data_IF_469469894450
#
_entry.id   IF_469469894450
#
_cell.length_a   1.000
_cell.length_b   1.000
_cell.length_c   1.000
_cell.angle_alpha   90.00
_cell.angle_beta   90.00
_cell.angle_gamma   90.00
#
_symmetry.space_group_name_H-M   'P 1'
#
loop_
_entity.id
_entity.type
_entity.pdbx_description
1 polymer ?
#
# COMPACT_ATOMS: atom_id res chain seq x y z
N UNK A 1 8.02 -9.93 21.24
CA UNK A 1 8.11 -9.24 20.48
C UNK A 1 6.39 -8.94 19.47
N UNK A 2 5.53 -7.92 19.03
CA UNK A 2 4.90 -8.37 18.49
C UNK A 2 4.61 -8.45 17.15
N UNK A 3 2.93 -8.66 16.55
CA UNK A 3 3.75 -9.21 15.11
C UNK A 3 3.89 -8.20 13.97
N UNK A 4 3.06 -6.65 14.84
CA UNK A 4 3.24 -5.65 13.94
C UNK A 4 4.57 -5.25 13.97
N UNK A 5 5.39 -5.70 14.96
CA UNK A 5 7.11 -4.66 14.76
C UNK A 5 7.83 -5.33 14.05
N UNK A 6 7.37 -6.89 12.89
CA UNK A 6 7.66 -7.23 11.94
C UNK A 6 7.44 -6.08 10.50
N UNK A 7 6.41 -5.60 10.59
CA UNK A 7 5.82 -5.08 9.67
C UNK A 7 5.75 -3.54 10.24
N UNK A 8 6.36 -3.08 10.64
CA UNK A 8 6.98 -1.50 11.14
C UNK A 8 7.63 -0.71 10.03
N UNK A 9 6.17 -0.01 9.68
CA UNK A 9 7.33 1.16 8.12
C UNK A 9 8.01 1.96 8.74
N UNK A 10 8.35 2.04 9.89
CA UNK A 10 8.87 2.93 10.25
C UNK A 10 10.48 2.73 11.00
N UNK A 11 10.50 0.95 10.74
CA UNK A 11 11.89 0.83 11.42
C UNK A 11 13.06 0.78 10.47
N UNK A 12 12.63 0.80 8.78
CA UNK A 12 13.84 0.18 8.19
C UNK A 12 14.18 1.22 7.06
N UNK A 13 13.86 2.11 7.63
CA UNK A 13 14.67 3.65 6.58
C UNK A 13 15.39 3.82 7.54
N UNK A 14 16.83 3.57 7.24
CA UNK A 14 18.20 3.97 7.65
C UNK A 14 18.04 5.71 7.67
N UNK A 15 18.20 6.25 8.56
CA UNK A 15 18.84 7.74 8.82
C UNK A 15 17.52 8.68 8.99
N UNK A 16 16.61 7.57 9.28
CA UNK A 16 14.70 8.76 8.86
C UNK A 16 14.50 8.16 10.61
N UNK A 17 14.27 9.83 11.27
CA UNK A 17 13.38 8.95 12.73
C UNK A 17 12.18 10.26 12.23
N UNK A 18 11.27 8.76 12.54
CA UNK A 18 9.42 9.21 12.45
C UNK A 18 9.34 9.90 13.58
N UNK A 19 9.73 10.19 14.91
CA UNK A 19 9.46 10.88 15.89
C UNK A 19 9.72 12.44 15.34
N UNK A 20 11.15 12.79 15.28
CA UNK A 20 11.52 13.47 14.44
C UNK A 20 10.54 14.60 13.01
N UNK A 21 10.78 13.63 12.17
CA UNK A 21 9.78 13.91 11.08
C UNK A 21 8.64 14.62 11.46
N UNK A 22 7.28 13.73 12.72
CA UNK A 22 6.46 14.50 13.53
C UNK A 22 6.79 15.93 14.17
N UNK A 23 7.79 15.62 14.50
CA UNK A 23 7.88 17.07 15.18
C UNK A 23 8.37 17.88 14.50
N UNK A 24 9.33 17.86 13.32
CA UNK A 24 9.55 18.90 11.91
C UNK A 24 7.96 19.82 11.40
N UNK A 25 6.75 18.57 11.20
CA UNK A 25 5.91 18.50 10.56
C UNK A 25 4.76 19.33 11.63
N UNK A 26 4.93 19.48 12.75
CA UNK A 26 4.32 20.27 14.10
C UNK A 26 4.74 21.54 13.71
N UNK A 27 6.22 21.93 14.22
CA UNK A 27 7.24 23.06 13.60
C UNK A 27 6.02 23.64 12.70
N UNK A 28 5.74 23.21 11.37
CA UNK A 28 5.65 23.99 10.06
C UNK A 28 3.72 24.50 9.87
N UNK A 29 3.22 23.44 11.06
CA UNK A 29 1.98 23.49 10.81
C UNK A 29 2.22 25.11 11.92
N UNK A 30 2.95 25.51 13.14
CA UNK A 30 2.92 26.34 13.98
C UNK A 30 3.56 27.38 13.01
N UNK A 31 4.42 27.36 12.14
CA UNK A 31 5.03 28.54 11.23
C UNK A 31 3.67 29.14 10.50
N UNK A 32 3.17 28.13 10.25
CA UNK A 32 1.24 28.42 9.20
C UNK A 32 0.58 29.33 9.99
N UNK A 33 -0.21 28.88 11.40
CA UNK A 33 -0.62 29.60 12.35
C UNK A 33 0.22 31.18 12.92
N UNK A 34 1.44 31.20 12.48
CA UNK A 34 1.90 32.42 13.03
C UNK A 34 2.26 33.03 11.64
N UNK A 35 1.75 33.25 10.31
CA UNK A 35 2.24 33.15 9.14
C UNK A 35 3.50 33.40 8.75
N UNK A 36 4.32 32.79 9.17
CA UNK A 36 5.93 32.34 8.70
C UNK A 36 6.04 32.07 7.54
N UNK A 37 4.67 30.94 6.83
CA UNK A 37 5.06 30.13 5.77
C UNK A 37 4.11 30.58 4.66
N UNK A 38 3.82 30.66 3.97
CA UNK A 38 3.11 31.03 2.40
C UNK A 38 1.70 29.36 2.46
N UNK A 39 0.64 29.77 2.67
CA UNK A 39 -0.47 28.31 2.46
C UNK A 39 -0.03 27.49 0.82
N UNK A 40 0.27 28.07 0.47
CA UNK A 40 0.66 27.27 -0.91
C UNK A 40 2.07 26.61 -0.88
N UNK A 41 3.25 26.90 -0.03
CA UNK A 41 4.14 25.98 -0.02
C UNK A 41 3.87 24.79 1.50
N UNK A 42 3.20 25.78 2.21
CA UNK A 42 2.33 24.51 3.45
C UNK A 42 1.51 23.46 2.90
N UNK A 43 0.60 23.68 1.64
CA UNK A 43 0.37 22.59 1.00
C UNK A 43 0.68 21.64 0.34
N UNK A 44 1.85 22.18 -0.36
CA UNK A 44 2.62 20.68 -0.50
C UNK A 44 3.60 19.88 -0.05
N UNK A 45 3.80 20.36 1.33
CA UNK A 45 4.23 19.40 2.58
C UNK A 45 3.17 18.67 2.89
N UNK A 46 2.11 19.17 3.12
CA UNK A 46 1.23 18.77 4.08
C UNK A 46 0.94 17.34 3.09
N UNK A 47 0.52 17.82 2.37
CA UNK A 47 -0.21 16.83 1.05
C UNK A 47 1.06 15.48 1.12
N UNK A 48 2.35 15.39 2.04
CA UNK A 48 3.06 14.35 1.58
C UNK A 48 3.15 13.73 3.06
N UNK A 49 2.46 14.15 4.01
CA UNK A 49 2.10 13.77 5.15
C UNK A 49 0.66 13.36 5.67
N UNK A 50 -0.45 13.24 3.96
CA UNK A 50 -1.42 12.32 4.58
C UNK A 50 -2.79 13.71 4.43
N UNK A 51 -2.05 14.77 4.48
CA UNK A 51 -3.25 15.70 4.96
C UNK A 51 -4.00 16.27 4.05
N UNK A 52 -5.11 15.94 3.70
CA UNK A 52 -5.66 17.01 2.62
C UNK A 52 -6.41 17.92 2.98
N UNK A 53 -6.79 19.33 2.37
CA UNK A 53 -7.77 20.36 2.89
C UNK A 53 -9.28 19.95 2.05
N UNK A 54 -10.00 20.01 3.22
CA UNK A 54 -11.87 19.89 2.40
C UNK A 54 -12.15 21.07 2.39
N UNK A 55 -12.83 21.20 1.46
CA UNK A 55 -13.50 22.00 0.30
C UNK A 55 -14.74 22.13 1.56
N UNK A 56 -15.30 23.54 1.77
CA UNK A 56 -16.87 24.32 2.31
C UNK A 56 -17.11 23.38 3.89
N UNK A 57 -15.54 22.96 4.25
CA UNK A 57 -15.89 23.10 5.86
C UNK A 57 -15.30 24.21 6.73
N UNK A 58 -15.24 24.48 7.76
CA UNK A 58 -14.90 25.73 8.71
C UNK A 58 -13.52 25.07 8.46
N UNK A 59 -12.35 26.75 8.74
CA UNK A 59 -11.46 27.12 8.31
C UNK A 59 -10.28 25.87 9.33
N UNK A 60 -9.38 25.47 8.94
CA UNK A 60 -8.73 24.22 9.58
C UNK A 60 -9.04 22.62 8.95
N UNK A 61 -10.38 22.45 9.10
CA UNK A 61 -10.58 21.42 8.69
C UNK A 61 -9.76 20.28 7.89
N UNK A 62 -9.35 19.12 7.93
CA UNK A 62 -8.59 18.35 6.82
C UNK A 62 -9.48 16.81 7.19
N UNK A 63 -9.10 16.23 5.79
CA UNK A 63 -9.42 14.98 5.70
C UNK A 63 -7.26 14.40 6.01
N UNK A 64 -7.23 13.31 7.02
CA UNK A 64 -6.04 12.33 6.95
C UNK A 64 -6.79 11.57 6.26
N UNK A 65 -5.23 10.88 5.74
CA UNK A 65 -5.41 9.53 4.88
C UNK A 65 -4.36 8.18 5.65
N UNK A 66 -4.68 7.50 6.29
CA UNK A 66 -3.61 6.56 6.70
C UNK A 66 -3.38 5.66 5.49
N UNK A 67 -1.82 5.77 5.36
CA UNK A 67 -1.20 4.10 4.33
C UNK A 67 -1.19 3.06 4.82
N UNK A 68 -2.05 2.21 4.27
CA UNK A 68 -2.49 0.65 4.52
C UNK A 68 -1.40 0.07 3.48
N UNK A 69 -0.59 -0.70 3.46
CA UNK A 69 -0.27 -1.25 2.68
C UNK A 69 -0.69 -3.01 2.42
N UNK A 70 -1.18 -2.92 1.40
CA UNK A 70 -1.72 -4.06 0.64
C UNK A 70 -3.27 -4.30 1.22
N UNK A 71 -3.72 -3.34 2.21
CA UNK A 71 -4.83 -3.14 2.85
C UNK A 71 -4.95 -4.11 4.41
N UNK A 72 -3.55 -4.12 4.42
CA UNK A 72 -3.30 -5.63 5.42
C UNK A 72 -3.48 -4.58 7.01
N UNK A 73 -4.19 -5.22 7.73
CA UNK A 73 -4.41 -4.70 9.25
C UNK A 73 -4.22 -5.42 10.25
N UNK A 74 -3.32 -5.10 11.37
CA UNK A 74 -3.54 -6.39 12.50
C UNK A 74 -4.41 -5.43 13.35
N UNK A 75 -4.95 -6.19 14.54
CA UNK A 75 -6.09 -5.80 15.12
C UNK A 75 -5.58 -4.89 16.23
N UNK A 76 -4.33 -5.09 16.48
CA UNK A 76 -3.79 -3.97 17.74
C UNK A 76 -4.00 -2.36 16.77
N UNK A 77 -3.22 -2.58 15.22
CA UNK A 77 -3.57 -1.41 14.43
C UNK A 77 -4.38 -0.60 14.35
N UNK A 78 -5.60 -1.59 13.77
CA UNK A 78 -7.12 -1.52 13.92
C UNK A 78 -7.78 -0.53 15.10
N UNK A 79 -7.43 -1.48 16.46
CA UNK A 79 -7.79 -0.74 17.87
C UNK A 79 -7.35 0.26 17.90
N UNK A 80 -5.82 1.21 17.72
CA UNK A 80 -5.53 2.10 17.65
C UNK A 80 -6.22 3.34 16.32
N UNK A 81 -6.57 2.35 15.32
CA UNK A 81 -6.79 3.53 14.40
C UNK A 81 -8.41 3.56 14.94
N UNK A 82 -9.24 2.96 15.63
CA UNK A 82 -10.63 3.37 16.15
C UNK A 82 -10.68 4.33 17.29
N UNK A 83 -9.72 4.05 18.24
CA UNK A 83 -9.21 5.37 19.29
C UNK A 83 -8.88 6.48 18.78
N UNK A 84 -8.65 6.74 17.36
CA UNK A 84 -7.90 7.94 16.91
C UNK A 84 -9.18 8.84 16.00
N UNK A 85 -9.92 7.79 15.62
CA UNK A 85 -11.44 7.68 15.05
C UNK A 85 -12.64 8.68 16.06
N UNK A 86 -12.62 8.30 17.02
CA UNK A 86 -13.38 8.47 17.94
C UNK A 86 -12.66 10.20 19.01
N UNK A 87 -11.59 10.11 19.16
CA UNK A 87 -11.03 11.28 19.43
C UNK A 87 -11.26 11.98 18.19
N UNK A 88 -10.33 12.26 17.24
CA UNK A 88 -10.51 13.46 16.27
C UNK A 88 -10.91 13.07 14.86
N UNK A 89 -11.83 12.43 14.69
CA UNK A 89 -12.25 12.32 13.57
C UNK A 89 -13.82 13.18 13.35
N UNK A 90 -13.71 14.46 13.23
CA UNK A 90 -15.63 14.64 13.36
C UNK A 90 -16.58 14.40 12.77
N UNK A 91 -16.32 13.50 11.18
CA UNK A 91 -17.12 12.42 11.11
C UNK A 91 -18.08 11.56 11.94
N UNK A 92 -17.34 10.96 13.26
CA UNK A 92 -17.41 9.59 13.79
C UNK A 92 -17.72 8.41 13.09
N UNK A 93 -16.28 8.18 11.95
CA UNK A 93 -16.44 7.15 11.46
C UNK A 93 -14.87 7.35 10.56
N UNK A 94 -14.75 5.98 10.43
CA UNK A 94 -13.41 5.68 9.54
C UNK A 94 -13.65 5.51 7.94
N UNK A 95 -12.97 6.24 6.96
CA UNK A 95 -13.88 5.39 5.11
C UNK A 95 -12.49 4.64 4.87
N UNK A 96 -13.28 3.32 4.31
CA UNK A 96 -12.32 2.66 3.93
C UNK A 96 -11.88 3.15 2.17
N UNK A 97 -10.81 3.52 1.83
CA UNK A 97 -11.00 3.42 0.49
C UNK A 97 -10.67 2.74 -0.88
N UNK A 98 -10.83 2.85 -1.99
CA UNK A 98 -10.68 2.58 -3.21
C UNK A 98 -9.15 1.69 -3.44
N UNK A 99 -8.35 2.06 -2.70
CA UNK A 99 -6.77 1.57 -2.96
C UNK A 99 -6.40 1.13 -1.60
N UNK A 100 -7.31 0.57 -0.40
CA UNK A 100 -6.81 -0.06 0.52
C UNK A 100 -6.57 1.03 1.85
N UNK A 101 -6.41 1.92 1.68
CA UNK A 101 -6.55 2.75 2.88
C UNK A 101 -7.40 2.70 3.80
N UNK A 102 -7.33 3.63 4.44
CA UNK A 102 -7.99 4.37 5.66
C UNK A 102 -8.09 5.91 5.58
N UNK A 103 -9.46 6.84 5.46
CA UNK A 103 -9.00 8.02 5.39
C UNK A 103 -10.50 8.42 7.38
N UNK A 104 -9.75 9.86 7.62
CA UNK A 104 -10.24 10.06 8.90
C UNK A 104 -10.82 11.60 8.05
N UNK A 105 -12.09 12.11 8.50
CA UNK A 105 -12.79 13.42 7.66
C UNK A 105 -12.90 14.31 8.89
N UNK A 106 -12.87 15.50 8.77
CA UNK A 106 -13.05 16.50 9.51
C UNK A 106 -11.85 16.54 10.72
N UNK A 107 -10.87 16.75 10.37
CA UNK A 107 -10.14 16.15 11.53
C UNK A 107 -8.95 17.74 11.86
N UNK A 108 -8.85 18.51 12.60
CA UNK A 108 -8.25 19.78 13.10
C UNK A 108 -7.09 19.53 12.72
N UNK A 109 -6.19 20.80 11.87
CA UNK A 109 -5.23 20.64 11.55
C UNK A 109 -4.12 20.37 12.94
N UNK A 110 -4.51 21.32 14.13
CA UNK A 110 -3.83 20.95 15.21
C UNK A 110 -3.58 19.92 16.11
N UNK A 111 -4.37 19.03 15.77
CA UNK A 111 -4.61 17.44 16.01
C UNK A 111 -3.70 16.48 15.38
N UNK A 112 -3.31 16.87 13.89
CA UNK A 112 -2.49 16.07 13.13
C UNK A 112 -0.99 15.51 13.83
N UNK A 113 -0.16 16.33 14.63
CA UNK A 113 0.34 15.66 15.16
C UNK A 113 0.51 14.48 16.24
N UNK A 114 -0.25 14.85 17.19
CA UNK A 114 -0.83 13.65 17.92
C UNK A 114 -1.51 12.87 17.35
N UNK A 115 -2.36 12.85 15.99
CA UNK A 115 -2.69 11.53 15.71
C UNK A 115 -1.83 11.03 14.90
N UNK A 116 -0.54 11.44 14.49
CA UNK A 116 0.57 10.44 13.56
C UNK A 116 1.50 10.25 14.87
N UNK A 117 1.87 10.77 16.10
CA UNK A 117 2.41 9.84 17.16
C UNK A 117 1.45 8.36 17.19
N UNK A 118 0.27 8.84 17.79
CA UNK A 118 -0.54 7.16 17.64
C UNK A 118 -0.57 6.41 16.62
N UNK A 119 -0.10 6.66 15.48
CA UNK A 119 -0.25 5.80 14.60
C UNK A 119 1.31 5.14 14.60
N UNK A 120 2.36 6.03 15.20
CA UNK A 120 3.46 5.61 14.67
C UNK A 120 3.59 4.59 16.06
N UNK A 121 3.54 4.32 17.47
CA UNK A 121 3.60 3.63 18.18
C UNK A 121 3.42 2.09 17.63
N UNK A 122 2.45 1.81 16.78
CA UNK A 122 2.08 0.51 16.07
C UNK A 122 2.27 0.55 14.63
N UNK A 123 3.84 1.00 14.45
CA UNK A 123 4.52 1.07 12.84
C UNK A 123 3.44 1.39 11.62
N UNK A 124 2.68 2.29 12.06
CA UNK A 124 1.71 3.13 11.07
C UNK A 124 2.42 4.15 10.81
N UNK A 125 1.51 5.09 9.25
CA UNK A 125 2.15 6.06 8.62
C UNK A 125 1.36 6.33 8.16
N UNK A 126 1.26 7.51 7.86
CA UNK A 126 0.24 8.74 6.51
C UNK A 126 1.06 9.28 6.02
N UNK A 127 2.48 8.69 5.92
CA UNK A 127 3.51 9.32 4.77
C UNK A 127 3.71 9.03 3.62
N UNK A 128 3.78 9.97 2.30
CA UNK A 128 3.26 10.06 0.88
C UNK A 128 1.86 9.06 0.35
N UNK A 129 0.96 8.90 1.64
CA UNK A 129 -0.13 8.42 1.31
C UNK A 129 -1.18 9.55 0.16
N UNK A 130 -0.70 10.91 0.00
CA UNK A 130 -1.35 11.86 -0.77
C UNK A 130 0.03 12.10 -1.31
N UNK A 131 -0.58 13.55 -2.57
CA UNK A 131 0.90 14.34 -2.76
C UNK A 131 1.31 13.64 -4.32
N UNK A 132 1.94 13.97 -5.00
CA UNK A 132 2.78 13.59 -5.98
C UNK A 132 3.80 12.30 -6.05
N UNK A 133 3.24 11.09 -5.29
CA UNK A 133 3.96 10.46 -4.92
C UNK A 133 3.64 8.40 -5.41
N UNK A 134 3.94 7.69 -4.62
CA UNK A 134 4.29 6.47 -5.00
C UNK A 134 2.55 6.41 -3.97
N UNK A 135 2.12 5.63 -4.21
CA UNK A 135 0.70 5.64 -4.02
C UNK A 135 0.44 4.40 -2.72
N UNK A 136 -0.55 4.33 -1.91
CA UNK A 136 -0.82 3.01 -1.47
C UNK A 136 -0.43 1.96 -2.79
N UNK A 137 0.47 0.82 -1.87
CA UNK A 137 1.16 -0.17 -2.96
C UNK A 137 -0.29 -1.21 -2.58
N UNK A 138 -1.24 -1.76 -3.23
CA UNK A 138 -2.30 -2.28 -2.96
C UNK A 138 -1.92 -3.67 -3.55
N UNK A 139 -2.44 -5.10 -2.61
CA UNK A 139 -2.58 -6.12 -3.41
C UNK A 139 -3.89 -6.90 -3.68
N UNK A 140 -4.05 -7.81 -4.47
CA UNK A 140 -5.21 -8.58 -4.36
C UNK A 140 -5.22 -9.29 -2.96
N UNK A 141 -7.14 -9.15 -1.98
CA UNK A 141 -7.09 -9.24 -1.08
C UNK A 141 -7.08 -10.74 -0.21
N UNK A 142 -6.86 -11.64 -1.38
CA UNK A 142 -7.00 -13.05 -1.33
C UNK A 142 -4.97 -13.55 -1.05
N UNK A 143 -4.47 -12.20 -1.24
CA UNK A 143 -3.05 -12.97 -1.38
C UNK A 143 -2.83 -13.81 0.05
N UNK A 144 -2.01 -14.91 0.06
CA UNK A 144 -1.73 -16.01 1.15
C UNK A 144 -3.05 -16.95 1.02
N UNK A 145 -3.99 -17.37 0.76
CA UNK A 145 -5.19 -17.52 0.92
C UNK A 145 -6.17 -18.41 -0.21
N UNK A 146 -6.01 -17.63 -1.50
CA UNK A 146 -6.39 -17.94 -3.18
C UNK A 146 -6.24 -18.66 -3.05
N UNK A 147 -6.99 -19.97 -3.94
CA UNK A 147 -7.10 -21.36 -4.33
C UNK A 147 -6.31 -21.46 -5.61
N UNK A 148 -6.27 -20.36 -5.99
CA UNK A 148 -5.88 -20.12 -7.53
C UNK A 148 -4.22 -19.75 -8.03
N UNK A 149 -3.75 -19.04 -6.52
CA UNK A 149 -2.49 -18.19 -6.27
C UNK A 149 -1.16 -18.98 -6.49
N UNK A 150 -0.64 -18.11 -7.46
CA UNK A 150 1.16 -18.91 -7.74
C UNK A 150 1.67 -19.01 -6.21
N UNK A 151 2.34 -17.68 -5.88
CA UNK A 151 2.47 -17.42 -4.70
C UNK A 151 2.20 -16.29 -3.45
N UNK A 152 2.40 -16.27 -2.29
CA UNK A 152 1.79 -15.19 -1.66
C UNK A 152 2.49 -13.71 -1.93
N UNK A 153 1.90 -12.59 -2.62
CA UNK A 153 2.38 -11.30 -2.72
C UNK A 153 2.21 -10.58 -1.71
N UNK A 154 1.49 -10.85 -0.62
CA UNK A 154 1.74 -10.03 0.52
C UNK A 154 2.96 -9.63 1.29
N UNK A 155 3.90 -10.34 1.42
CA UNK A 155 5.31 -10.00 1.42
C UNK A 155 5.96 -9.27 0.91
N UNK A 156 5.94 -9.39 -0.51
CA UNK A 156 6.41 -8.84 -1.33
C UNK A 156 6.28 -6.77 -1.62
N UNK A 157 4.85 -7.02 -1.91
CA UNK A 157 3.98 -5.49 -2.07
C UNK A 157 4.22 -4.97 -0.79
N UNK A 158 4.26 -5.45 0.68
CA UNK A 158 4.86 -4.61 2.02
C UNK A 158 6.20 -4.46 1.93
N UNK A 159 7.02 -5.15 1.17
CA UNK A 159 7.92 -4.67 1.27
C UNK A 159 8.60 -4.04 0.33
N UNK A 160 7.49 -4.02 -1.13
CA UNK A 160 8.05 -2.83 -2.08
C UNK A 160 7.33 -1.04 -1.84
N UNK A 161 6.40 -1.68 -0.22
CA UNK A 161 6.21 -0.24 0.49
C UNK A 161 6.94 0.24 1.28
N UNK A 162 8.19 -0.83 2.12
CA UNK A 162 9.35 -0.22 2.37
C UNK A 162 10.23 0.42 1.74
N UNK A 163 10.06 -0.18 0.71
CA UNK A 163 11.66 0.26 -0.46
C UNK A 163 11.16 1.56 -0.86
N UNK A 164 10.25 1.69 -1.29
CA UNK A 164 9.67 3.31 -1.38
C UNK A 164 9.03 4.36 -1.15
N UNK A 165 9.40 4.18 0.18
CA UNK A 165 8.65 4.99 1.31
C UNK A 165 9.71 5.64 1.77
N UNK A 166 9.86 7.10 1.91
CA UNK A 166 10.46 8.06 2.08
C UNK A 166 11.83 7.76 1.06
N UNK A 167 11.95 6.95 -0.18
CA UNK A 167 12.77 7.14 -1.45
C UNK A 167 12.73 8.65 -1.89
N UNK A 168 13.98 8.94 -2.12
CA UNK A 168 14.13 10.15 -2.66
C UNK A 168 13.39 10.51 -3.93
N UNK A 169 13.16 9.72 -4.69
CA UNK A 169 12.12 9.58 -6.26
C UNK A 169 10.50 9.55 -5.79
N UNK A 170 10.68 9.24 -4.47
CA UNK A 170 9.19 8.42 -4.11
C UNK A 170 7.87 10.05 -3.79
N UNK A 171 8.96 11.57 -3.40
CA UNK A 171 8.13 12.80 -2.64
C UNK A 171 8.27 13.55 -4.11
N UNK A 172 8.79 13.06 -5.00
CA UNK A 172 9.33 14.47 -6.40
C UNK A 172 8.61 14.14 -7.77
N UNK A 173 8.29 13.22 -7.28
CA UNK A 173 7.63 12.53 -8.80
C UNK A 173 6.70 13.52 -9.45
N UNK A 174 6.57 13.87 -11.04
CA UNK A 174 5.63 14.58 -11.80
C UNK A 174 3.89 14.74 -11.10
N UNK A 175 3.83 13.14 -10.88
CA UNK A 175 1.77 13.31 -10.46
C UNK A 175 2.69 11.83 -9.50
N UNK A 176 1.07 11.66 -8.77
CA UNK A 176 0.67 10.57 -7.97
C UNK A 176 1.08 8.64 -9.46
N UNK A 177 1.76 8.33 -8.35
CA UNK A 177 2.07 7.02 -9.15
C UNK A 177 1.91 5.49 -8.70
N UNK A 178 1.04 4.54 -8.50
CA UNK A 178 -0.05 3.21 -8.54
C UNK A 178 0.83 2.33 -8.33
N UNK A 179 1.04 1.70 -7.76
CA UNK A 179 1.65 0.02 -7.87
C UNK A 179 0.65 -0.75 -7.43
N UNK A 180 0.30 -1.64 -7.97
CA UNK A 180 -1.07 -3.48 -7.50
C UNK A 180 -0.02 -4.84 -7.72
N UNK A 181 -0.15 -5.47 -6.70
CA UNK A 181 0.27 -6.75 -7.03
C UNK A 181 -1.04 -7.84 -7.05
N UNK A 182 -0.93 -8.47 -8.22
CA UNK A 182 -1.99 -9.73 -8.05
C UNK A 182 -0.79 -11.14 -7.58
N UNK A 183 -1.46 -12.48 -7.31
CA UNK A 183 -1.80 -13.89 -6.23
C UNK A 183 -1.54 -14.54 -8.08
N UNK A 184 -2.83 -14.07 -8.79
CA UNK A 184 -3.09 -15.31 -9.81
C UNK A 184 -3.33 -14.16 -11.16
N UNK A 185 -3.25 -15.55 -12.18
CA UNK A 185 -4.02 -14.53 -13.33
C UNK A 185 -5.52 -14.19 -13.64
N UNK A 186 -5.98 -14.49 -12.41
CA UNK A 186 -7.25 -14.07 -12.32
C UNK A 186 -7.68 -12.47 -12.35
N UNK A 187 -6.51 -11.62 -11.89
CA UNK A 187 -5.86 -10.29 -11.50
C UNK A 187 -6.97 -9.64 -11.01
N UNK A 188 -7.14 -10.31 -9.13
CA UNK A 188 -8.07 -9.52 -8.46
C UNK A 188 -7.39 -8.16 -7.55
N UNK A 189 -6.43 -8.00 -8.21
CA UNK A 189 -6.02 -6.23 -7.78
C UNK A 189 -6.03 -5.61 -8.83
N UNK A 190 -6.55 -5.95 -10.02
CA UNK A 190 -7.09 -5.44 -11.72
C UNK A 190 -5.45 -4.14 -11.96
N UNK A 191 -4.44 -4.75 -11.51
CA UNK A 191 -3.31 -4.72 -11.99
C UNK A 191 -2.70 -3.67 -13.87
N UNK A 192 -3.71 -3.87 -14.46
CA UNK A 192 -4.03 -3.16 -15.58
C UNK A 192 -4.46 -1.78 -15.18
N UNK A 193 -5.14 -1.69 -14.43
CA UNK A 193 -5.39 -0.03 -14.41
C UNK A 193 -4.18 0.60 -13.54
N UNK A 194 -3.68 0.59 -13.26
CA UNK A 194 -2.40 0.70 -12.06
C UNK A 194 -0.69 1.29 -13.41
N UNK A 195 -0.27 2.35 -12.38
CA UNK A 195 0.87 2.90 -13.34
C UNK A 195 1.97 1.49 -13.62
N UNK A 196 1.47 0.49 -12.38
CA UNK A 196 3.06 -0.55 -12.48
C UNK A 196 1.78 -1.75 -12.09
N UNK A 197 1.30 -2.96 -12.59
CA UNK A 197 0.79 -3.85 -12.41
C UNK A 197 1.62 -5.25 -12.19
N UNK A 198 1.73 -5.93 -10.93
CA UNK A 198 2.71 -6.99 -10.83
C UNK A 198 1.55 -8.64 -10.95
N UNK A 199 1.94 -9.29 -11.57
CA UNK A 199 0.82 -10.63 -11.25
C UNK A 199 1.83 -12.00 -11.08
N UNK A 200 1.77 -12.40 -10.18
CA UNK A 200 2.71 -13.51 -9.57
C UNK A 200 2.47 -14.38 -10.99
N UNK A 201 3.95 -14.53 -11.33
CA UNK A 201 4.37 -15.82 -11.87
C UNK A 201 5.23 -16.82 -11.71
N UNK A 202 5.46 -17.77 -12.34
CA UNK A 202 6.49 -18.81 -11.56
C UNK A 202 7.69 -19.46 -12.85
N UNK A 203 8.69 -19.69 -12.98
CA UNK A 203 9.05 -20.19 -13.99
C UNK A 203 9.83 -21.80 -13.39
N UNK A 204 10.09 -22.51 -14.13
CA UNK A 204 10.48 -23.78 -13.81
C UNK A 204 11.80 -23.89 -14.89
N UNK A 205 13.17 -23.79 -14.25
CA UNK A 205 14.14 -24.43 -15.29
C UNK A 205 14.93 -24.79 -14.46
N UNK A 206 14.67 -26.05 -13.67
CA UNK A 206 15.52 -26.84 -12.94
C UNK A 206 15.24 -26.54 -11.31
N UNK A 207 15.12 -25.17 -11.48
CA UNK A 207 14.93 -24.63 -9.69
C UNK A 207 13.33 -24.02 -10.16
N UNK A 208 12.35 -23.95 -8.49
CA UNK A 208 11.73 -23.02 -8.95
C UNK A 208 11.56 -21.42 -8.76
N UNK A 209 11.27 -20.78 -9.82
CA UNK A 209 12.23 -19.39 -9.75
C UNK A 209 10.05 -18.24 -9.52
N UNK A 210 9.92 -17.76 -9.03
CA UNK A 210 9.00 -16.45 -8.08
C UNK A 210 9.74 -15.63 -9.13
N UNK A 211 8.63 -15.08 -9.55
CA UNK A 211 8.37 -13.33 -10.38
C UNK A 211 7.50 -13.12 -10.64
N UNK A 212 7.24 -12.08 -11.74
CA UNK A 212 6.15 -11.27 -12.20
C UNK A 212 5.90 -10.74 -13.60
N UNK A 213 5.17 -11.01 -14.05
CA UNK A 213 4.38 -10.34 -15.61
C UNK A 213 4.16 -8.97 -14.75
N UNK A 214 4.99 -8.21 -15.54
CA UNK A 214 4.89 -6.98 -15.12
C UNK A 214 4.40 -5.59 -16.44
N UNK A 215 3.11 -5.19 -16.19
CA UNK A 215 2.51 -3.74 -16.92
C UNK A 215 3.03 -2.95 -16.36
N UNK A 216 2.84 -1.73 -17.59
CA UNK A 216 3.12 -0.28 -17.01
C UNK A 216 2.26 0.54 -17.92
N UNK A 217 1.88 1.77 -17.13
CA UNK A 217 1.60 2.68 -17.93
C UNK A 217 -0.17 2.97 -17.56
N UNK A 218 -1.11 2.20 -16.89
CA UNK A 218 -2.27 2.14 -16.69
C UNK A 218 -3.12 3.41 -16.07
N UNK A 219 -4.17 3.70 -16.20
CA UNK A 219 -4.95 4.84 -15.24
C UNK A 219 -6.02 5.17 -15.59
N UNK A 220 -6.80 5.26 -14.58
CA UNK A 220 -8.60 5.49 -15.21
C UNK A 220 -9.11 7.28 -14.56
N UNK A 221 -7.94 8.11 -15.03
CA UNK A 221 -8.01 9.09 -15.44
C UNK A 221 -9.35 9.46 -16.51
N UNK A 222 -9.41 10.48 -16.62
CA UNK A 222 -10.19 11.57 -17.29
C UNK A 222 -10.23 10.93 -18.73
N UNK A 223 -9.53 10.47 -19.06
CA UNK A 223 -8.67 9.61 -20.67
C UNK A 223 -8.64 8.21 -19.90
N UNK A 224 -8.86 7.02 -20.01
CA UNK A 224 -8.77 5.92 -19.24
C UNK A 224 -7.81 5.16 -20.33
N UNK A 225 -6.85 4.34 -19.91
CA UNK A 225 -6.09 3.71 -20.24
C UNK A 225 -5.34 2.55 -19.82
N UNK A 226 -5.45 1.44 -20.74
CA UNK A 226 -4.79 0.21 -20.02
C UNK A 226 -3.39 0.31 -19.96
N UNK A 227 -2.79 -0.71 -19.07
CA UNK A 227 -1.37 -0.44 -18.89
C UNK A 227 -0.72 -1.72 -19.58
N UNK A 228 0.37 -1.50 -20.35
CA UNK A 228 1.10 -2.46 -21.57
C UNK A 228 2.09 -3.22 -20.62
N UNK A 229 2.10 -4.43 -21.70
CA UNK A 229 3.18 -5.15 -21.05
C UNK A 229 4.54 -5.12 -21.39
N UNK A 230 5.42 -5.00 -19.90
CA UNK A 230 7.10 -4.46 -20.12
C UNK A 230 7.59 -5.49 -20.10
N UNK A 231 7.10 -6.68 -19.11
CA UNK A 231 8.36 -7.57 -19.54
C UNK A 231 7.17 -9.01 -19.26
N UNK A 232 7.55 -10.43 -19.50
CA UNK A 232 7.00 -11.23 -19.55
C UNK A 232 7.08 -11.90 -17.72
N UNK A 233 8.44 -11.61 -17.36
CA UNK A 233 8.74 -12.72 -16.15
C UNK A 233 9.95 -11.34 -15.78
N UNK A 234 9.76 -11.15 -14.41
CA UNK A 234 11.10 -10.68 -13.59
C UNK A 234 11.49 -11.28 -12.40
N UNK A 235 12.20 -11.65 -12.12
CA UNK A 235 12.28 -12.50 -10.46
C UNK A 235 12.30 -11.40 -9.87
N UNK A 236 11.70 -12.03 -8.64
CA UNK A 236 11.03 -11.15 -7.20
C UNK A 236 12.23 -10.23 -6.72
N UNK A 237 13.34 -10.44 -6.98
CA UNK A 237 14.57 -9.75 -6.21
C UNK A 237 14.64 -8.23 -7.11
N UNK A 238 14.52 -8.62 -8.59
CA UNK A 238 14.83 -7.82 -9.50
C UNK A 238 13.71 -6.78 -10.13
N UNK A 239 12.78 -6.93 -9.60
CA UNK A 239 11.59 -6.51 -9.58
C UNK A 239 11.40 -4.85 -9.07
N UNK A 240 12.04 -4.85 -7.91
CA UNK A 240 12.32 -3.08 -7.25
C UNK A 240 13.01 -2.45 -8.10
N UNK A 241 14.52 -2.86 -8.29
CA UNK A 241 14.54 -2.20 -9.16
C UNK A 241 13.92 -1.67 -10.57
N UNK A 242 13.32 -2.35 -11.21
CA UNK A 242 12.43 -2.65 -12.49
C UNK A 242 11.95 -0.93 -11.87
N UNK A 243 11.04 -1.27 -10.93
CA UNK A 243 10.00 -0.48 -10.51
C UNK A 243 10.85 1.30 -10.26
N UNK A 244 12.14 1.11 -9.63
CA UNK A 244 12.86 2.67 -9.41
C UNK A 244 13.09 2.71 -10.55
N UNK A 245 13.10 2.03 -11.90
CA UNK A 245 13.84 2.57 -13.07
C UNK A 245 12.86 2.80 -13.86
N UNK A 246 11.42 2.28 -13.59
CA UNK A 246 10.39 3.39 -14.06
C UNK A 246 10.15 4.66 -13.72
N UNK A 247 10.49 4.49 -12.49
CA UNK A 247 10.27 6.14 -11.59
C UNK A 247 11.59 6.75 -11.69
N UNK A 248 12.70 6.87 -12.38
CA UNK A 248 13.64 7.67 -12.83
C UNK A 248 12.75 7.96 -13.99
N UNK A 249 12.79 7.38 -14.57
CA UNK A 249 12.41 7.55 -16.36
C UNK A 249 11.25 8.59 -16.32
N UNK A 250 10.22 7.90 -15.45
CA UNK A 250 9.07 9.21 -15.38
C UNK A 250 9.28 10.96 -14.55
N UNK A 251 10.57 10.08 -13.76
CA UNK A 251 11.11 11.69 -13.08
C UNK A 251 11.77 12.46 -14.11
N UNK A 252 12.84 11.67 -14.98
CA UNK A 252 13.25 12.26 -15.87
C UNK A 252 12.66 13.53 -16.82
N UNK A 253 11.69 12.52 -17.85
CA UNK A 253 10.93 12.63 -18.73
C UNK A 253 10.06 13.14 -18.73
N UNK A 254 8.99 12.91 -17.73
CA UNK A 254 7.98 13.37 -17.03
C UNK A 254 7.66 14.98 -16.82
N UNK A 255 8.47 15.63 -16.79
CA UNK A 255 8.71 17.27 -16.47
C UNK A 255 8.43 18.54 -17.27
N UNK A 256 8.30 18.32 -18.32
CA UNK A 256 7.60 18.83 -19.53
C UNK A 256 6.05 19.06 -19.43
N UNK A 257 5.21 17.69 -18.52
CA UNK A 257 4.13 17.72 -18.15
C UNK A 257 3.31 18.25 -17.05
N UNK A 258 4.65 18.56 -15.84
CA UNK A 258 4.61 19.19 -15.14
C UNK A 258 3.39 20.27 -14.62
N UNK A 259 4.12 21.19 -15.83
CA UNK A 259 3.20 22.24 -16.08
C UNK A 259 1.82 22.36 -16.32
N UNK A 260 0.89 21.37 -16.79
CA UNK A 260 0.06 20.46 -17.09
C UNK A 260 -0.73 19.37 -16.18
N UNK A 261 -0.95 19.27 -15.20
CA UNK A 261 -1.98 18.81 -13.77
C UNK A 261 -2.33 17.29 -14.11
N UNK A 262 -3.36 17.97 -15.80
CA UNK A 262 -4.42 16.80 -15.96
C UNK A 262 -3.49 15.91 -17.43
N UNK A 263 -2.19 16.49 -17.81
CA UNK A 263 -1.72 15.50 -18.64
C UNK A 263 -0.75 14.91 -18.06
N UNK A 264 -0.05 15.53 -16.36
CA UNK A 264 1.52 14.62 -15.88
C UNK A 264 1.59 13.41 -15.06
N UNK A 265 0.80 12.43 -15.73
CA UNK A 265 0.05 11.32 -15.31
C UNK A 265 1.28 10.26 -16.12
N UNK A 266 2.04 9.36 -15.56
CA UNK A 266 2.81 8.30 -16.38
C UNK A 266 2.65 7.59 -18.31
N UNK A 267 1.13 7.65 -17.87
CA UNK A 267 0.59 7.16 -19.40
C UNK A 267 0.45 8.14 -20.16
N UNK A 268 0.67 9.73 -20.34
CA UNK A 268 0.56 10.33 -20.62
C UNK A 268 1.79 10.66 -21.56
N UNK A 269 3.20 10.28 -20.86
CA UNK A 269 4.48 10.44 -20.74
C UNK A 269 4.57 9.29 -21.40
N UNK A 270 4.01 7.89 -22.39
CA UNK A 270 4.12 6.86 -22.61
C UNK A 270 3.27 7.58 -23.67
N UNK A 271 2.45 7.66 -24.19
CA UNK A 271 1.56 8.42 -25.02
C UNK A 271 2.74 9.42 -26.39
N UNK A 272 3.49 10.23 -25.65
CA UNK A 272 3.94 10.68 -25.92
C UNK A 272 5.45 10.44 -26.74
N UNK A 273 6.06 9.24 -25.68
CA UNK A 273 7.45 9.17 -26.16
C UNK A 273 7.34 7.24 -27.25
N UNK A 274 6.03 7.14 -27.15
CA UNK A 274 6.10 6.00 -27.42
C UNK A 274 6.35 4.61 -26.12
N UNK A 275 5.01 4.00 -26.41
CA UNK A 275 6.03 2.68 -25.44
C UNK A 275 7.49 1.87 -25.79
N UNK A 276 7.55 1.54 -26.98
CA UNK A 276 9.38 1.04 -26.66
C UNK A 276 9.87 1.67 -26.74
N UNK A 277 10.12 2.91 -26.82
CA UNK A 277 11.24 3.71 -26.07
C UNK A 277 11.15 4.30 -25.33
N UNK A 278 10.12 4.32 -24.14
CA UNK A 278 9.63 4.18 -22.53
C UNK A 278 10.43 2.75 -22.16
N UNK A 279 10.04 1.75 -22.76
CA UNK A 279 10.84 0.32 -22.32
C UNK A 279 12.37 0.73 -22.42
N UNK A 280 12.65 1.28 -23.55
CA UNK A 280 14.21 1.03 -23.69
C UNK A 280 14.87 2.08 -22.62
N UNK A 281 14.03 3.08 -22.72
CA UNK A 281 14.71 4.04 -21.43
C UNK A 281 14.67 3.11 -20.07
N UNK A 282 13.49 2.44 -19.52
CA UNK A 282 13.68 1.57 -18.49
C UNK A 282 14.76 0.65 -18.46
N UNK A 283 14.80 -0.28 -19.37
CA UNK A 283 15.85 -0.95 -18.97
C UNK A 283 17.51 -0.56 -19.11
N UNK A 284 17.53 0.80 -19.62
CA UNK A 284 18.77 1.35 -19.74
C UNK A 284 19.17 1.42 -18.19
N UNK A 285 17.79 2.28 -17.70
CA UNK A 285 17.93 2.49 -16.26
C UNK A 285 18.30 1.41 -15.27
N UNK A 286 17.34 0.14 -15.43
CA UNK A 286 17.32 -1.10 -15.06
C UNK A 286 18.48 -1.89 -14.92
N UNK A 287 19.44 -1.58 -16.06
CA UNK A 287 21.24 -2.35 -16.02
C UNK A 287 21.98 -1.82 -15.38
N UNK A 288 21.48 -0.19 -15.39
CA UNK A 288 22.91 0.70 -14.17
C UNK A 288 22.59 0.21 -12.67
N UNK A 289 20.96 0.31 -12.07
CA UNK A 289 20.88 -0.13 -10.79
C UNK A 289 21.03 -1.91 -10.50
N UNK A 290 20.71 -2.77 -11.26
CA UNK A 290 20.73 -4.18 -11.49
C UNK A 290 22.76 -3.71 -10.72
N UNK A 291 23.38 -3.37 -11.43
CA UNK A 291 25.20 -3.44 -11.36
C UNK A 291 25.28 -3.13 -10.04
N UNK A 292 24.62 -1.71 -9.29
CA UNK A 292 25.09 -1.74 -8.20
C UNK A 292 23.95 -2.13 -6.70
N UNK A 293 22.93 -1.86 -7.12
CA UNK A 293 21.97 -2.79 -6.02
C UNK A 293 21.52 -3.79 -5.87
N UNK A 294 21.90 -4.81 -6.48
CA UNK A 294 20.99 -6.27 -6.88
C UNK A 294 21.26 -6.64 -5.38
N UNK A 295 23.06 -6.92 -5.16
CA UNK A 295 23.10 -8.14 -4.10
C UNK A 295 22.76 -7.87 -2.52
N UNK A 296 22.86 -6.46 -2.60
CA UNK A 296 22.28 -5.89 -1.20
C UNK A 296 20.83 -5.98 -0.84
N UNK A 297 19.76 -5.56 -2.01
CA UNK A 297 18.13 -5.53 -2.40
C UNK A 297 17.56 -7.34 -2.24
N UNK A 298 18.60 -8.03 -2.54
CA UNK A 298 18.54 -9.35 -2.62
C UNK A 298 18.29 -10.14 -0.99
N UNK A 299 19.21 -9.80 -0.45
CA UNK A 299 19.81 -9.95 0.76
C UNK A 299 18.66 -9.66 1.77
N UNK A 300 18.12 -8.32 1.47
CA UNK A 300 17.39 -7.71 2.82
C UNK A 300 15.72 -8.54 2.16
N UNK A 301 15.60 -8.25 1.01
CA UNK A 301 14.56 -8.91 0.22
C UNK A 301 14.06 -10.30 1.44
N UNK A 302 14.98 -11.51 0.56
CA UNK A 302 15.04 -12.51 1.34
C UNK A 302 14.93 -12.93 2.61
N UNK A 303 15.43 -12.15 3.38
CA UNK A 303 15.58 -11.82 5.22
C UNK A 303 14.08 -11.44 5.39
N UNK A 304 13.55 -10.64 4.76
CA UNK A 304 12.40 -9.98 5.14
C UNK A 304 11.18 -11.34 4.82
N UNK A 305 11.02 -11.49 3.79
CA UNK A 305 9.96 -12.76 3.10
C UNK A 305 10.18 -13.65 4.01
N UNK A 306 10.78 -14.04 4.43
CA UNK A 306 11.66 -15.56 5.18
C UNK A 306 10.72 -15.20 6.88
N UNK A 307 10.99 -14.33 7.22
CA UNK A 307 10.82 -13.47 8.61
C UNK A 307 9.42 -12.91 8.39
N UNK A 308 9.09 -13.10 7.69
CA UNK A 308 7.01 -12.14 7.47
C UNK A 308 6.25 -13.17 7.82
N UNK A 309 5.44 -12.66 8.97
CA UNK A 309 4.10 -13.50 9.41
C UNK A 309 3.56 -14.24 8.57
N UNK A 310 3.63 -15.45 8.73
CA UNK A 310 2.72 -16.14 8.38
C UNK A 310 1.35 -16.34 8.50
N UNK A 311 0.36 -16.24 7.61
CA UNK A 311 -1.12 -16.61 7.97
C UNK A 311 -1.24 -17.40 8.85
N UNK A 312 -2.22 -17.08 10.29
CA UNK A 312 -2.73 -18.78 10.71
C UNK A 312 -4.10 -19.25 10.49
N UNK A 313 -4.13 -20.68 10.78
CA UNK A 313 -3.04 -21.94 10.64
C UNK A 313 -2.90 -22.51 9.85
N UNK A 314 -1.65 -23.07 9.66
CA UNK A 314 -1.31 -24.68 9.07
C UNK A 314 -1.93 -25.74 9.88
N UNK A 315 -1.98 -26.97 9.62
CA UNK A 315 -2.56 -28.15 10.61
C UNK A 315 -2.14 -28.20 11.69
N UNK A 316 -1.08 -27.35 12.01
CA UNK A 316 0.13 -27.28 13.55
C UNK A 316 -0.01 -26.36 14.00
N UNK A 317 -0.75 -25.05 13.79
CA UNK A 317 -0.97 -24.43 14.45
C UNK A 317 0.45 -23.44 13.69
N UNK A 318 0.76 -21.55 14.38
CA UNK A 318 2.23 -21.18 14.56
C UNK A 318 2.87 -22.03 15.74
N UNK A 319 4.14 -21.70 15.91
CA UNK A 319 5.16 -22.66 17.13
C UNK A 319 4.26 -22.69 18.73
N UNK A 320 3.18 -21.34 18.15
CA UNK A 320 2.11 -20.91 19.28
C UNK A 320 0.74 -22.05 19.25
N UNK A 321 0.83 -22.47 18.58
CA UNK A 321 -0.78 -23.44 18.03
C UNK A 321 -1.66 -24.06 19.31
N UNK A 322 -0.56 -24.33 20.29
CA UNK A 322 -1.21 -25.17 21.41
C UNK A 322 -1.64 -24.30 22.53
N UNK A 323 -0.75 -22.81 22.78
CA UNK A 323 -1.32 -21.83 23.25
C UNK A 323 -2.81 -21.37 22.93
N UNK A 324 -2.99 -20.71 21.48
CA UNK A 324 -3.63 -20.61 20.83
C UNK A 324 -4.80 -21.42 20.97
N UNK A 325 -4.93 -22.50 20.86
CA UNK A 325 -5.85 -23.47 21.10
C UNK A 325 -6.96 -23.37 22.28
N UNK A 326 -5.76 -22.64 23.55
CA UNK A 326 -6.36 -22.76 24.96
C UNK A 326 -7.13 -21.46 25.15
N UNK A 327 -6.93 -20.22 23.56
CA UNK A 327 -7.42 -18.82 24.05
C UNK A 327 -8.89 -18.93 22.92
N UNK A 328 -8.63 -20.05 21.98
CA UNK A 328 -9.93 -19.93 20.98
C UNK A 328 -11.03 -20.66 21.92
N UNK A 329 -12.05 -19.73 22.69
CA UNK A 329 -13.39 -19.73 23.23
C UNK A 329 -14.37 -20.79 21.99
N UNK A 330 -14.22 -21.71 22.80
CA UNK A 330 -15.91 -22.65 21.60
C UNK A 330 -16.77 -21.36 21.84
N UNK A 331 -17.60 -21.51 20.53
CA UNK A 331 -18.75 -20.83 20.52
C UNK A 331 -19.75 -20.96 21.87
N UNK A 332 -20.76 -20.21 22.21
CA UNK A 332 -21.44 -20.18 23.22
C UNK A 332 -22.38 -21.03 22.60
N UNK A 333 -22.43 -20.97 21.14
CA UNK A 333 -23.72 -21.63 20.05
C UNK A 333 -23.78 -22.02 18.71
N UNK A 334 -24.47 -22.90 18.78
CA UNK A 334 -24.27 -23.51 17.12
C UNK A 334 -24.61 -23.04 16.51
N UNK A 335 -24.64 -22.08 14.87
CA UNK A 335 -25.09 -21.50 14.18
C UNK A 335 -26.52 -22.20 13.45
N UNK A 336 -27.94 -22.03 13.68
CA UNK A 336 -29.16 -22.02 12.97
C UNK A 336 -29.04 -22.17 11.55
N UNK A 337 -28.72 -23.92 11.66
CA UNK A 337 -28.20 -23.98 9.72
C UNK A 337 -29.24 -24.45 8.84
N UNK A 338 -30.56 -24.21 9.77
CA UNK A 338 -32.09 -24.12 9.12
C UNK A 338 -32.18 -22.72 8.87
N UNK A 339 -31.33 -21.49 9.16
CA UNK A 339 -31.26 -19.88 9.11
C UNK A 339 -31.30 -19.90 7.10
N UNK A 340 -31.94 -19.79 6.42
CA UNK A 340 -31.97 -19.19 5.38
C UNK A 340 -30.93 -18.02 5.23
N UNK A 341 -30.83 -17.13 5.73
CA UNK A 341 -30.34 -15.60 5.87
C UNK A 341 -28.80 -15.88 6.48
N UNK A 342 -28.74 -16.82 7.19
CA UNK A 342 -26.76 -17.43 7.72
C UNK A 342 -26.79 -18.17 6.52
N UNK A 343 -27.47 -19.32 5.35
CA UNK A 343 -27.03 -20.00 4.72
C UNK A 343 -26.57 -18.99 3.32
N UNK A 344 -27.54 -18.00 3.16
CA UNK A 344 -27.00 -17.00 1.89
C UNK A 344 -25.34 -16.34 2.38
N UNK A 345 -25.41 -15.80 3.45
CA UNK A 345 -23.96 -15.26 4.13
C UNK A 345 -23.16 -16.37 3.96
N UNK A 346 -23.25 -17.69 4.09
CA UNK A 346 -22.36 -18.57 3.98
C UNK A 346 -21.95 -18.73 2.95
N UNK A 347 -22.97 -18.57 1.62
CA UNK A 347 -22.51 -18.65 -0.05
C UNK A 347 -22.12 -17.09 -0.40
N UNK A 348 -22.42 -16.16 -0.37
CA UNK A 348 -21.90 -14.94 -0.19
C UNK A 348 -20.69 -14.33 0.09
N UNK A 349 -20.57 -14.67 1.37
CA UNK A 349 -19.43 -13.29 2.25
C UNK A 349 -18.42 -14.68 2.79
N UNK A 350 -18.62 -16.21 2.59
CA UNK A 350 -17.78 -17.19 2.92
C UNK A 350 -16.69 -17.27 1.40
N UNK A 351 -15.50 -17.12 1.86
CA UNK A 351 -14.50 -17.89 1.22
C UNK A 351 -13.63 -18.64 1.26
N UNK A 352 -13.85 -19.51 0.74
CA UNK A 352 -12.74 -20.85 0.90
C UNK A 352 -10.85 -21.15 0.97
N UNK A 353 -10.90 -20.71 1.69
CA UNK A 353 -9.62 -20.55 1.18
C UNK A 353 -8.03 -22.11 0.88
N UNK A 354 -6.87 -22.13 0.26
CA UNK A 354 -6.02 -23.02 -0.14
C UNK A 354 -5.50 -23.40 1.01
N UNK A 355 -6.12 -23.56 2.31
CA UNK A 355 -5.69 -24.13 3.72
C UNK A 355 -6.82 -24.68 4.05
N UNK A 356 -7.12 -26.19 4.07
CA UNK A 356 -7.99 -27.29 4.90
C UNK A 356 -8.56 -26.90 5.69
N UNK A 357 -9.72 -26.55 5.93
CA UNK A 357 -10.69 -26.55 6.78
C UNK A 357 -10.76 -25.02 7.41
N UNK A 358 -10.03 -24.06 6.62
CA UNK A 358 -10.21 -22.49 6.79
C UNK A 358 -10.89 -22.06 5.88
N UNK A 359 -11.16 -20.81 6.39
CA UNK A 359 -12.26 -19.79 5.72
C UNK A 359 -11.88 -18.21 5.49
N UNK A 360 -11.86 -17.58 4.72
CA UNK A 360 -12.08 -15.97 4.92
C UNK A 360 -13.58 -15.66 4.96
N UNK A 361 -14.01 -14.08 5.61
CA UNK A 361 -15.08 -13.95 5.38
C UNK A 361 -15.16 -11.96 5.04
N UNK A 362 -15.54 -12.00 3.94
CA UNK A 362 -15.96 -10.60 3.33
C UNK A 362 -17.08 -10.12 4.50
N UNK A 363 -16.74 -8.82 4.80
CA UNK A 363 -17.41 -8.31 5.72
C UNK A 363 -17.57 -6.77 4.99
N UNK A 364 -18.90 -6.57 4.68
CA UNK A 364 -19.18 -4.94 3.64
C UNK A 364 -19.82 -3.83 5.05
N UNK A 365 -18.85 -3.29 5.13
CA UNK A 365 -19.24 -1.49 5.74
C UNK A 365 -20.19 -1.05 5.11
N UNK A 366 -20.89 -0.68 5.45
CA UNK A 366 -21.91 1.03 4.91
C UNK A 366 -21.17 1.22 4.15
N UNK A 367 -21.30 1.94 2.93
CA UNK A 367 -20.85 2.98 1.69
C UNK A 367 -19.21 3.09 2.28
N UNK A 368 -18.57 1.77 2.72
CA UNK A 368 -17.28 2.15 3.62
C UNK A 368 -16.72 2.74 4.61
N UNK A 369 -17.53 3.34 5.48
CA UNK A 369 -17.49 3.36 6.89
C UNK A 369 -17.22 2.57 7.99
N UNK A 370 -16.26 2.34 8.71
CA UNK A 370 -16.06 1.49 9.54
C UNK A 370 -16.68 2.59 11.38
#
# INVERSE_FOLDING_TARGET
>A
MKIWEKLDLNKETEGFDVWKEIDEYEEIIEKLYREEIHPERFKSYRLLFGTYGVRRHGEGMHMQRIKVPSGFILSEQLNVIAEITERFAGSGHAHLTTRQDIQLHYVNLSNIPSLLRMLARVGMTTREACGNSVRNITSSYLSGICPNEKFDVLPYAIFCTRYFLRHPLSSTLPRKFKIAFSECEDDHALSLMHDIGAIASVRENGKVQYGFKVYAGGGLGPVPMFAEKLVDFIPVDEFYLLVESVLKVFHKYGTEERKFRNKARMKFLIARIGFDRFKELVFDEFEKLKKSKLSELTEKLFRYVENFPKPAPTKNGREDGEENKKALKQPSSKPDTSDKLFDLFLQRYVIKQKQDGYYGVYVKPPLGNL
#
